data_IF_088552737884
#
_entry.id   IF_088552737884
#
_cell.length_a   1.000
_cell.length_b   1.000
_cell.length_c   1.000
_cell.angle_alpha   90.00
_cell.angle_beta   90.00
_cell.angle_gamma   90.00
#
_symmetry.space_group_name_H-M   'P 1'
#
loop_
_entity.id
_entity.type
_entity.pdbx_description
1 polymer ?
#
# COMPACT_ATOMS: atom_id res chain seq x y z
N UNK A 1 17.59 24.32 15.75
CA UNK A 1 16.44 24.78 15.29
C UNK A 1 15.68 24.11 13.99
N UNK A 2 16.73 23.69 13.35
CA UNK A 2 16.14 23.34 11.63
C UNK A 2 16.06 21.64 11.49
N UNK A 3 16.69 20.95 12.64
CA UNK A 3 16.49 19.66 12.83
C UNK A 3 14.81 18.96 13.23
N UNK A 4 14.84 19.75 13.95
CA UNK A 4 13.67 20.06 14.88
C UNK A 4 12.39 20.47 14.13
N UNK A 5 12.32 21.36 13.36
CA UNK A 5 11.07 21.55 12.44
C UNK A 5 10.89 20.88 10.66
N UNK A 6 12.28 19.99 10.77
CA UNK A 6 12.33 19.29 9.65
C UNK A 6 11.78 17.54 9.97
N UNK A 7 11.74 17.31 11.51
CA UNK A 7 11.16 16.31 12.13
C UNK A 7 9.58 16.21 12.36
N UNK A 8 9.10 17.77 12.86
CA UNK A 8 7.91 18.45 12.84
C UNK A 8 7.08 18.05 11.30
N UNK A 9 7.67 18.68 10.31
CA UNK A 9 7.14 18.68 8.74
C UNK A 9 7.19 16.86 8.26
N UNK A 10 8.03 16.29 8.40
CA UNK A 10 7.66 14.59 7.73
C UNK A 10 6.80 13.66 8.88
N UNK A 11 7.04 14.23 9.86
CA UNK A 11 5.51 13.43 10.82
C UNK A 11 4.29 14.49 10.44
N UNK A 12 4.15 15.32 10.04
CA UNK A 12 2.76 16.32 9.45
C UNK A 12 2.59 15.55 8.49
N UNK A 13 3.71 15.62 7.19
CA UNK A 13 3.43 14.91 5.77
C UNK A 13 2.85 13.44 6.16
N UNK A 14 3.74 12.90 6.90
CA UNK A 14 3.34 11.00 7.48
C UNK A 14 1.79 10.87 7.90
N UNK A 15 1.29 12.31 8.65
CA UNK A 15 -0.03 11.61 9.09
C UNK A 15 -1.24 12.31 8.03
N UNK A 16 -0.89 13.23 7.78
CA UNK A 16 -1.63 14.04 6.46
C UNK A 16 -2.10 12.92 5.58
N UNK A 17 -1.15 12.56 5.24
CA UNK A 17 -0.84 11.10 3.67
C UNK A 17 -1.45 9.64 4.21
N UNK A 18 -1.01 9.74 5.55
CA UNK A 18 -2.53 8.50 6.51
C UNK A 18 -3.96 8.47 6.30
N UNK A 19 -4.04 10.01 6.89
CA UNK A 19 -5.43 10.52 6.70
C UNK A 19 -6.08 10.29 5.24
N UNK A 20 -5.41 10.67 4.34
CA UNK A 20 -6.35 10.83 2.98
C UNK A 20 -5.99 9.67 2.29
N UNK A 21 -4.82 8.50 2.85
CA UNK A 21 -4.86 7.23 2.43
C UNK A 21 -6.83 6.30 3.10
N UNK A 22 -6.94 6.62 4.16
CA UNK A 22 -7.63 5.94 4.71
C UNK A 22 -9.31 6.36 4.08
N UNK A 23 -9.37 7.71 3.44
CA UNK A 23 -10.28 9.01 3.34
C UNK A 23 -10.45 7.54 1.32
N UNK A 24 -9.67 7.91 0.95
CA UNK A 24 -9.58 7.14 -0.35
C UNK A 24 -10.01 5.61 -0.66
N UNK A 25 -9.55 5.24 0.52
CA UNK A 25 -9.87 3.72 0.76
C UNK A 25 -11.33 3.56 1.20
N UNK A 26 -11.96 4.12 1.89
CA UNK A 26 -13.23 4.29 2.66
C UNK A 26 -13.98 4.49 1.50
N UNK A 27 -13.66 5.69 0.68
CA UNK A 27 -14.42 6.21 -0.89
C UNK A 27 -14.61 4.81 -2.11
N UNK A 28 -13.74 4.70 -2.19
CA UNK A 28 -13.27 3.17 -2.49
C UNK A 28 -13.33 2.30 -2.49
N UNK A 29 -14.05 1.58 -1.24
CA UNK A 29 -14.19 0.37 -0.37
C UNK A 29 -14.89 -0.65 -1.47
N UNK A 30 -15.82 -0.09 -1.80
CA UNK A 30 -16.79 -0.99 -2.49
C UNK A 30 -16.08 -1.16 -3.54
N UNK A 31 -15.29 -0.49 -4.63
CA UNK A 31 -15.05 -0.99 -5.86
C UNK A 31 -13.76 -1.81 -5.44
N UNK A 32 -12.70 -1.63 -4.64
CA UNK A 32 -11.52 -2.87 -3.61
C UNK A 32 -12.57 -3.97 -3.41
N UNK A 33 -13.67 -4.33 -2.76
CA UNK A 33 -14.23 -5.64 -2.34
C UNK A 33 -15.08 -6.31 -3.79
N UNK A 34 -15.29 -5.25 -5.13
CA UNK A 34 -15.87 -5.69 -6.34
C UNK A 34 -14.67 -6.01 -6.73
N UNK A 35 -13.40 -5.99 -7.06
CA UNK A 35 -12.15 -6.58 -7.64
C UNK A 35 -11.65 -7.70 -6.90
N UNK A 36 -11.86 -7.77 -5.84
CA UNK A 36 -11.74 -8.92 -5.02
C UNK A 36 -12.33 -10.27 -4.83
N UNK A 37 -13.58 -9.79 -5.27
CA UNK A 37 -14.70 -10.82 -5.45
C UNK A 37 -14.63 -11.13 -6.92
N UNK A 38 -14.31 -10.24 -8.39
CA UNK A 38 -14.41 -10.79 -9.65
C UNK A 38 -12.96 -11.49 -9.61
N UNK A 39 -11.74 -11.22 -8.91
CA UNK A 39 -10.74 -11.96 -9.20
C UNK A 39 -10.84 -13.53 -8.27
N UNK A 40 -11.20 -13.32 -7.64
CA UNK A 40 -11.37 -14.66 -6.74
C UNK A 40 -12.41 -15.82 -7.70
N UNK A 41 -13.51 -15.17 -8.39
CA UNK A 41 -14.46 -15.95 -9.20
C UNK A 41 -13.24 -16.67 -10.52
N UNK A 42 -12.49 -16.13 -10.73
CA UNK A 42 -11.48 -16.89 -11.65
C UNK A 42 -10.14 -17.49 -11.15
N UNK A 43 -10.01 -16.73 -10.28
CA UNK A 43 -8.36 -16.93 -9.56
C UNK A 43 -8.16 -17.40 -8.15
N UNK A 44 -7.38 -17.78 -7.97
CA UNK A 44 -7.06 -18.41 -6.23
C UNK A 44 -5.76 -17.13 -6.34
N UNK A 45 -5.79 -16.13 -5.16
CA UNK A 45 -4.47 -15.83 -4.56
C UNK A 45 -3.56 -16.13 -3.80
N UNK A 46 -2.58 -15.83 -4.32
CA UNK A 46 -1.34 -16.32 -3.55
C UNK A 46 -1.04 -16.12 -2.35
N UNK A 47 -0.07 -17.21 -1.84
CA UNK A 47 0.19 -17.09 -0.43
C UNK A 47 0.33 -15.84 0.21
N UNK A 48 0.97 -15.03 -0.16
CA UNK A 48 0.79 -13.60 0.92
C UNK A 48 -0.38 -12.78 0.63
N UNK A 49 -0.96 -12.62 -0.57
CA UNK A 49 -2.27 -11.92 -1.08
C UNK A 49 -3.51 -12.39 -0.20
N UNK A 50 -3.68 -13.83 -0.19
CA UNK A 50 -4.53 -14.37 0.55
C UNK A 50 -4.94 -13.94 1.85
N UNK A 51 -3.96 -13.68 2.61
CA UNK A 51 -4.34 -13.15 4.17
C UNK A 51 -4.23 -11.70 3.77
N UNK A 52 -3.67 -10.78 2.47
CA UNK A 52 -4.04 -9.54 2.63
C UNK A 52 -5.70 -9.56 2.61
N UNK A 53 -6.58 -10.07 1.76
CA UNK A 53 -7.51 -9.74 1.43
C UNK A 53 -8.68 -9.83 3.26
N UNK A 54 -8.16 -10.30 4.09
CA UNK A 54 -8.93 -10.23 5.00
C UNK A 54 -8.82 -9.51 5.80
N UNK A 55 -7.75 -8.36 6.24
CA UNK A 55 -7.29 -7.31 6.89
C UNK A 55 -7.70 -6.02 6.60
N UNK A 56 -8.58 -5.63 5.98
CA UNK A 56 -9.41 -4.42 5.37
C UNK A 56 -8.06 -3.60 4.32
N UNK A 57 -8.16 -2.27 5.35
CA UNK A 57 -7.26 -1.08 5.13
C UNK A 57 -5.73 -1.41 5.10
N UNK A 58 -5.62 -2.37 6.03
CA UNK A 58 -3.97 -2.44 6.08
C UNK A 58 -3.78 -3.56 5.09
N UNK A 59 -4.10 -4.51 4.23
CA UNK A 59 -4.42 -5.41 3.45
C UNK A 59 -4.59 -4.31 2.19
N UNK A 60 -5.44 -3.31 2.12
CA UNK A 60 -5.64 -3.05 0.86
C UNK A 60 -4.11 -2.71 0.47
N UNK A 61 -3.03 -2.24 0.88
CA UNK A 61 -1.70 -1.45 -0.09
C UNK A 61 -1.53 -2.83 -0.73
N UNK A 62 -1.12 -4.07 -0.29
CA UNK A 62 -0.38 -5.48 -0.88
C UNK A 62 -1.12 -5.97 -1.92
N UNK A 63 -2.54 -5.71 -1.66
CA UNK A 63 -3.35 -6.49 -2.88
C UNK A 63 -3.69 -5.12 -3.83
N UNK A 64 -3.58 -3.86 -3.72
CA UNK A 64 -3.18 -2.86 -4.93
C UNK A 64 -2.42 -2.91 -5.20
N UNK A 65 -0.77 -3.01 -5.07
CA UNK A 65 0.54 -3.50 -5.34
C UNK A 65 0.04 -4.36 -6.37
N UNK A 66 -0.50 -5.54 -5.91
CA UNK A 66 -0.71 -6.79 -7.03
C UNK A 66 -1.95 -6.57 -7.81
N UNK A 67 -2.72 -6.00 -8.00
CA UNK A 67 -3.62 -5.88 -9.89
C UNK A 67 -2.81 -4.48 -10.28
N UNK A 68 -1.96 -3.39 -9.30
CA UNK A 68 -1.47 -2.67 -10.57
C UNK A 68 -0.44 -3.16 -10.84
N UNK A 69 0.47 -4.19 -10.42
CA UNK A 69 1.33 -5.19 -11.01
C UNK A 69 0.70 -6.03 -12.17
N UNK A 70 -0.53 -6.62 -12.13
CA UNK A 70 -1.08 -7.38 -13.53
C UNK A 70 -1.66 -6.29 -14.34
N UNK A 71 -2.46 -5.10 -14.13
CA UNK A 71 -2.52 -4.32 -15.11
C UNK A 71 -1.39 -3.80 -15.63
N UNK A 72 -0.27 -3.59 -15.45
CA UNK A 72 0.75 -3.44 -15.60
C UNK A 72 1.66 -4.03 -16.72
N UNK A 73 1.50 -5.78 -16.53
CA UNK A 73 1.77 -6.53 -16.77
C UNK A 73 3.44 -6.94 -16.67
N UNK A 74 3.26 -6.55 -14.78
CA UNK A 74 4.79 -6.35 -14.01
C UNK A 74 4.90 -7.58 -13.18
N UNK A 75 6.25 -8.17 -13.68
CA UNK A 75 6.47 -9.32 -12.55
C UNK A 75 6.17 -9.13 -11.02
N UNK A 76 5.30 -10.35 -10.62
CA UNK A 76 4.78 -9.97 -9.03
C UNK A 76 5.22 -10.83 -8.26
N UNK A 77 5.27 -10.64 -6.92
CA UNK A 77 5.88 -11.50 -6.26
C UNK A 77 5.48 -12.79 -5.88
N UNK A 78 5.14 -14.01 -5.98
CA UNK A 78 5.08 -15.18 -5.76
C UNK A 78 3.75 -15.46 -7.02
N UNK A 79 3.99 -14.84 -8.21
CA UNK A 79 3.01 -15.30 -9.14
C UNK A 79 4.10 -15.68 -10.19
N UNK A 80 3.63 -16.30 -11.20
CA UNK A 80 4.26 -16.72 -12.86
C UNK A 80 3.61 -15.95 -13.46
N UNK A 81 4.83 -15.23 -14.36
CA UNK A 81 4.33 -14.64 -15.94
C UNK A 81 3.67 -14.99 -16.88
N UNK A 82 3.43 -16.76 -16.71
CA UNK A 82 2.80 -17.37 -17.94
C UNK A 82 1.46 -17.73 -17.31
N UNK A 83 1.12 -17.31 -15.82
CA UNK A 83 -0.14 -16.84 -15.48
C UNK A 83 -1.51 -16.59 -16.24
N UNK A 84 -2.54 -17.09 -15.80
CA UNK A 84 -3.82 -16.46 -16.44
C UNK A 84 -4.40 -15.33 -15.87
N UNK A 85 -3.84 -15.41 -14.53
CA UNK A 85 -4.21 -13.64 -13.91
C UNK A 85 -3.75 -12.83 -14.53
N UNK A 86 -2.54 -12.25 -15.03
CA UNK A 86 -2.39 -11.44 -15.78
C UNK A 86 -3.07 -11.16 -17.02
N UNK A 87 -4.05 -11.78 -17.74
CA UNK A 87 -5.39 -11.61 -18.28
C UNK A 87 -6.31 -10.87 -17.84
N UNK A 88 -6.49 -11.01 -16.29
CA UNK A 88 -7.65 -10.22 -15.63
C UNK A 88 -8.43 -9.26 -15.99
N UNK A 89 -7.33 -8.46 -16.14
CA UNK A 89 -7.78 -6.90 -16.50
C UNK A 89 -8.33 -6.39 -18.11
N UNK A 90 -9.55 -6.57 -18.33
CA UNK A 90 -10.14 -6.23 -19.38
C UNK A 90 -10.21 -4.65 -19.14
N UNK A 91 -11.27 -4.24 -20.23
CA UNK A 91 -11.56 -2.74 -20.55
C UNK A 91 -12.60 -1.90 -20.03
N UNK A 92 -13.17 -3.82 -19.13
CA UNK A 92 -14.21 -2.76 -18.05
C UNK A 92 -14.03 -2.88 -16.88
N UNK A 93 -12.71 -3.67 -16.23
CA UNK A 93 -12.34 -3.88 -14.81
C UNK A 93 -11.25 -2.65 -14.73
N UNK A 94 -10.24 -1.49 -15.83
CA UNK A 94 -9.44 -0.89 -15.63
C UNK A 94 -9.86 -0.01 -15.05
N UNK A 95 -11.32 0.87 -14.98
CA UNK A 95 -11.71 1.99 -13.91
C UNK A 95 -11.96 1.44 -12.67
N UNK A 96 -12.03 0.56 -12.18
CA UNK A 96 -12.45 0.05 -10.88
C UNK A 96 -11.07 0.28 -10.29
N UNK A 97 -9.71 0.42 -11.24
CA UNK A 97 -8.45 0.75 -10.51
C UNK A 97 -7.80 1.92 -10.48
N UNK A 98 -8.59 3.25 -11.20
CA UNK A 98 -8.48 4.67 -11.10
C UNK A 98 -7.64 5.12 -9.89
N UNK A 99 -8.72 4.69 -9.06
CA UNK A 99 -8.01 5.09 -7.73
C UNK A 99 -6.50 4.57 -6.48
N UNK A 100 -6.77 3.40 -7.65
CA UNK A 100 -5.45 2.75 -6.64
C UNK A 100 -3.69 3.34 -6.68
N UNK A 101 -3.42 3.83 -7.95
CA UNK A 101 -2.29 4.25 -7.65
C UNK A 101 -2.47 5.64 -6.64
N UNK A 102 -3.33 6.49 -6.67
CA UNK A 102 -3.03 7.43 -5.06
C UNK A 102 -3.45 6.89 -4.34
N UNK A 103 -4.12 5.98 -3.79
CA UNK A 103 -4.04 5.57 -2.64
C UNK A 103 -2.67 4.69 -2.28
N UNK A 104 -2.20 3.81 -3.48
CA UNK A 104 -0.82 3.35 -3.20
C UNK A 104 0.44 4.26 -2.19
N UNK A 105 0.24 5.26 -3.45
CA UNK A 105 1.39 6.65 -2.93
C UNK A 105 1.46 6.68 -1.70
N UNK A 106 -0.24 7.22 -1.24
CA UNK A 106 0.08 7.99 0.01
C UNK A 106 -0.27 7.36 0.93
N UNK A 107 -0.15 5.79 1.56
CA UNK A 107 0.01 5.05 1.89
C UNK A 107 1.60 5.01 1.97
N UNK A 108 1.97 4.54 0.97
CA UNK A 108 3.66 4.15 1.31
C UNK A 108 4.48 5.36 1.76
N UNK A 109 4.00 6.81 0.98
CA UNK A 109 4.20 8.14 1.72
C UNK A 109 4.06 7.80 3.34
N UNK A 110 3.35 7.47 3.80
CA UNK A 110 2.76 7.74 5.06
C UNK A 110 3.74 6.63 6.05
N UNK A 111 4.19 5.40 5.31
CA UNK A 111 4.90 4.32 5.82
C UNK A 111 5.95 4.47 6.05
N UNK A 112 6.44 5.14 5.20
CA UNK A 112 7.86 6.14 5.03
C UNK A 112 8.00 6.93 5.94
N UNK A 113 7.44 7.90 5.82
CA UNK A 113 7.40 8.74 7.15
C UNK A 113 7.63 8.33 8.51
N UNK A 114 6.77 7.36 8.79
CA UNK A 114 6.65 6.63 10.25
C UNK A 114 7.78 5.74 10.11
N UNK A 115 8.39 5.23 9.37
CA UNK A 115 9.29 4.42 9.41
C UNK A 115 10.92 5.06 9.62
N UNK A 116 10.69 6.51 8.79
CA UNK A 116 11.87 7.40 9.09
C UNK A 116 11.87 7.86 10.64
N UNK A 117 10.80 8.10 11.03
CA UNK A 117 10.33 8.54 12.38
C UNK A 117 10.91 7.69 13.79
N UNK A 118 10.77 6.74 13.21
CA UNK A 118 11.45 4.96 14.49
C UNK A 118 12.30 4.89 14.36
N UNK A 119 13.11 4.63 12.72
CA UNK A 119 14.41 4.59 12.78
C UNK A 119 15.14 6.00 13.51
N UNK A 120 14.99 7.22 13.30
CA UNK A 120 15.74 8.46 14.53
C UNK A 120 15.45 8.46 15.59
N UNK A 121 14.37 7.60 16.04
CA UNK A 121 14.13 7.80 17.53
C UNK A 121 14.90 6.46 17.77
N UNK A 122 15.49 5.22 17.46
CA UNK A 122 16.50 4.08 17.73
C UNK A 122 17.54 4.36 17.22
N UNK A 123 18.09 5.56 16.94
CA UNK A 123 19.57 6.40 16.55
C UNK A 123 19.25 7.33 17.82
N UNK A 124 18.68 8.02 18.00
CA UNK A 124 18.89 8.89 19.24
C UNK A 124 19.08 7.90 20.77
N UNK A 125 18.14 6.89 20.69
CA UNK A 125 18.28 6.14 21.92
C UNK A 125 19.63 5.29 22.33
N UNK A 126 20.02 5.00 20.88
CA UNK A 126 21.73 4.31 20.83
C UNK A 126 22.46 4.71 21.33
N UNK A 127 22.13 6.21 20.55
CA UNK A 127 23.08 7.56 20.97
C UNK A 127 23.40 7.83 22.41
N UNK A 128 22.24 7.75 23.10
CA UNK A 128 22.12 8.51 24.65
C UNK A 128 22.46 7.48 25.54
N UNK A 129 22.12 5.79 25.29
CA UNK A 129 22.67 5.43 25.88
C UNK A 129 24.01 4.82 26.12
N UNK A 130 24.87 4.66 25.03
CA UNK A 130 26.42 4.33 24.52
C UNK A 130 27.19 5.30 24.42
N UNK A 131 26.83 6.82 24.05
CA UNK A 131 27.77 8.00 23.85
C UNK A 131 27.60 8.72 24.89
N UNK A 132 26.78 8.78 25.97
CA UNK A 132 26.87 9.88 27.13
C UNK A 132 26.45 8.87 28.32
#
# INVERSE_FOLDING_TARGET
MIAHYGALVIVGVGVICFIASIISYAFNRKKYYTLLSLFQKEHIFPTPYSFHCLVGFFGAAPIVYFFLGLKREKKILFVKMDDKAYSFFDNKNVELTKWMPTFYYLWNISMACCSFVIICGIVIKIKLKYFL
#
